data_IF_522446899047
#
_entry.id   IF_522446899047
#
_cell.length_a   1.000
_cell.length_b   1.000
_cell.length_c   1.000
_cell.angle_alpha   90.00
_cell.angle_beta   90.00
_cell.angle_gamma   90.00
#
_symmetry.space_group_name_H-M   'P 1'
#
loop_
_entity.id
_entity.type
_entity.pdbx_description
1 polymer ?
#
# COMPACT_ATOMS: atom_id res chain seq x y z
N UNK A 1 11.58 85.35 -12.08
CA UNK A 1 10.09 85.85 -11.85
C UNK A 1 9.18 85.12 -13.33
N UNK A 2 7.89 84.92 -12.91
CA UNK A 2 7.30 84.11 -14.10
C UNK A 2 7.40 82.32 -14.28
N UNK A 3 6.53 81.58 -13.25
CA UNK A 3 6.27 79.96 -13.37
C UNK A 3 5.22 80.18 -13.55
N UNK A 4 5.20 79.55 -15.10
CA UNK A 4 4.20 79.07 -15.79
C UNK A 4 3.08 77.64 -15.22
N UNK A 5 2.41 77.47 -15.34
CA UNK A 5 1.81 76.05 -14.51
C UNK A 5 1.18 75.14 -15.62
N UNK A 6 2.08 74.06 -15.46
CA UNK A 6 1.65 72.82 -16.05
C UNK A 6 0.56 72.42 -15.95
N UNK A 7 -0.36 71.94 -17.00
CA UNK A 7 -1.89 71.43 -16.97
C UNK A 7 -1.77 69.89 -16.93
N UNK A 8 -2.05 69.50 -15.71
CA UNK A 8 -1.99 67.85 -16.00
C UNK A 8 -2.82 67.18 -16.89
N UNK A 9 -2.67 66.15 -17.67
CA UNK A 9 -3.64 65.40 -18.49
C UNK A 9 -3.84 64.18 -17.79
N UNK A 10 -5.04 64.18 -16.98
CA UNK A 10 -5.35 62.47 -16.98
C UNK A 10 -5.66 61.83 -18.41
N UNK A 11 -4.53 60.69 -18.05
CA UNK A 11 -4.59 59.62 -19.34
C UNK A 11 -5.42 58.37 -18.37
N UNK A 12 -6.96 58.27 -18.60
CA UNK A 12 -7.32 57.24 -18.38
C UNK A 12 -7.19 56.18 -19.23
N UNK A 13 -6.69 55.07 -17.83
CA UNK A 13 -6.17 53.22 -18.56
C UNK A 13 -7.38 52.99 -18.60
N UNK A 14 -7.81 52.49 -19.92
CA UNK A 14 -8.89 51.14 -20.09
C UNK A 14 -8.24 49.79 -19.81
N UNK A 15 -8.99 49.23 -18.89
CA UNK A 15 -9.16 47.71 -17.95
C UNK A 15 -9.41 46.97 -19.43
N UNK A 16 -8.88 46.23 -20.10
CA UNK A 16 -9.71 45.62 -21.44
C UNK A 16 -9.91 44.47 -20.89
N UNK A 17 -11.23 43.81 -19.74
CA UNK A 17 -12.16 42.84 -19.66
C UNK A 17 -11.45 41.77 -20.57
N UNK A 18 -10.53 40.93 -20.65
CA UNK A 18 -10.78 39.68 -21.49
C UNK A 18 -11.97 39.01 -21.17
N UNK A 19 -13.10 38.81 -22.05
CA UNK A 19 -14.05 38.03 -21.40
C UNK A 19 -13.67 36.23 -21.49
N UNK A 20 -13.37 35.51 -20.66
CA UNK A 20 -13.53 34.11 -21.21
C UNK A 20 -14.44 33.26 -21.61
N UNK A 21 -14.22 32.97 -22.78
CA UNK A 21 -15.72 32.20 -23.58
C UNK A 21 -16.19 30.95 -22.44
N UNK A 22 -17.25 30.77 -22.46
CA UNK A 22 -17.79 29.75 -22.18
C UNK A 22 -17.03 28.64 -22.25
N UNK A 23 -16.54 27.44 -21.87
CA UNK A 23 -15.39 26.19 -22.26
C UNK A 23 -16.92 25.59 -22.79
N UNK A 24 -17.20 24.54 -23.66
CA UNK A 24 -18.24 23.84 -23.81
C UNK A 24 -17.60 22.73 -23.66
N UNK A 25 -18.70 22.03 -22.96
CA UNK A 25 -18.31 20.22 -22.63
C UNK A 25 -18.72 19.67 -22.90
N UNK A 26 -17.82 18.40 -23.46
CA UNK A 26 -17.74 17.68 -24.26
C UNK A 26 -18.67 16.06 -23.75
N UNK A 27 -19.95 16.29 -24.24
CA UNK A 27 -20.64 14.99 -24.40
C UNK A 27 -19.94 13.73 -24.07
N UNK A 28 -19.82 12.74 -22.69
CA UNK A 28 -19.41 11.88 -22.38
C UNK A 28 -20.21 10.75 -22.65
N UNK A 29 -20.00 9.35 -22.77
CA UNK A 29 -21.26 8.13 -22.52
C UNK A 29 -20.53 7.13 -22.67
N UNK A 30 -20.83 5.98 -21.56
CA UNK A 30 -20.13 5.05 -21.44
C UNK A 30 -19.54 5.08 -19.84
N UNK A 31 -18.43 4.11 -19.32
CA UNK A 31 -17.62 2.76 -20.57
C UNK A 31 -18.96 1.72 -20.53
N UNK A 32 -19.01 1.10 -21.17
CA UNK A 32 -19.55 -0.03 -21.40
C UNK A 32 -18.60 -1.26 -20.69
N UNK A 33 -17.19 -1.42 -20.04
CA UNK A 33 -17.14 -2.08 -19.37
C UNK A 33 -15.62 -1.54 -18.80
N UNK A 34 -15.61 -1.71 -17.51
CA UNK A 34 -14.82 -0.77 -16.47
C UNK A 34 -13.65 -2.22 -16.06
N UNK A 35 -12.33 -2.40 -15.95
CA UNK A 35 -11.06 -3.02 -16.01
C UNK A 35 -10.04 -2.71 -14.92
N UNK A 36 -9.72 -3.12 -14.16
CA UNK A 36 -9.06 -2.81 -12.92
C UNK A 36 -7.81 -3.89 -12.23
N UNK A 37 -6.70 -3.09 -12.69
CA UNK A 37 -5.28 -3.95 -12.26
C UNK A 37 -5.11 -3.54 -10.69
N UNK A 38 -4.60 -4.13 -9.89
CA UNK A 38 -4.90 -3.65 -8.07
C UNK A 38 -3.02 -4.69 -8.21
N UNK A 39 -2.15 -3.67 -7.93
CA UNK A 39 -1.07 -4.15 -8.00
C UNK A 39 -0.26 -4.18 -6.30
N UNK A 40 0.57 -5.02 -5.79
CA UNK A 40 0.89 -4.68 -4.52
C UNK A 40 2.08 -5.61 -4.02
N UNK A 41 3.28 -4.49 -3.34
CA UNK A 41 4.09 -5.45 -2.84
C UNK A 41 4.55 -5.00 -1.37
N UNK A 42 4.50 -6.44 -0.84
CA UNK A 42 4.48 -6.66 0.57
C UNK A 42 5.63 -7.11 1.24
N UNK A 43 6.94 -6.75 2.11
CA UNK A 43 7.75 -6.46 3.17
C UNK A 43 7.75 -6.74 4.27
N UNK A 44 9.03 -7.42 5.21
CA UNK A 44 9.14 -7.20 6.38
C UNK A 44 8.97 -8.75 7.04
N UNK A 45 9.09 -9.01 8.21
CA UNK A 45 8.19 -10.09 8.96
C UNK A 45 7.20 -10.49 9.03
N UNK A 46 6.25 -9.44 8.73
CA UNK A 46 4.95 -9.72 9.11
C UNK A 46 3.98 -9.52 7.42
N UNK A 47 4.91 -9.44 6.30
CA UNK A 47 4.84 -9.81 4.65
C UNK A 47 3.89 -10.98 4.77
N UNK A 48 3.96 -11.94 5.54
CA UNK A 48 3.15 -13.65 4.98
C UNK A 48 1.55 -13.34 5.68
N UNK A 49 1.75 -12.43 6.79
CA UNK A 49 0.47 -12.24 7.38
C UNK A 49 -0.18 -11.24 6.47
N UNK A 50 -0.21 -10.30 5.98
CA UNK A 50 -0.98 -9.19 5.04
C UNK A 50 -1.67 -10.19 3.47
N UNK A 51 -1.05 -11.65 3.57
CA UNK A 51 -2.26 -12.44 2.71
C UNK A 51 -3.05 -12.79 3.31
N UNK A 52 -3.56 -12.68 4.45
CA UNK A 52 -4.80 -13.66 5.18
C UNK A 52 -5.59 -13.24 5.89
N UNK A 53 -5.73 -11.29 5.47
CA UNK A 53 -6.58 -10.23 5.58
C UNK A 53 -7.27 -10.17 4.62
N UNK A 54 -7.24 -9.94 3.40
CA UNK A 54 -7.56 -10.02 2.42
C UNK A 54 -9.26 -10.24 2.01
N UNK A 55 -10.57 -9.60 1.91
CA UNK A 55 -11.39 -10.73 1.30
C UNK A 55 -11.51 -11.17 0.85
N UNK A 56 -11.41 -12.40 0.65
CA UNK A 56 -11.12 -14.09 0.04
C UNK A 56 -10.51 -14.96 0.01
N UNK A 57 -9.61 -14.25 1.16
CA UNK A 57 -8.92 -15.38 2.20
C UNK A 57 -10.01 -16.11 2.44
N UNK A 58 -10.60 -17.40 2.15
CA UNK A 58 -11.01 -18.41 2.55
C UNK A 58 -10.43 -18.66 4.16
N UNK A 59 -11.19 -18.74 5.32
CA UNK A 59 -10.90 -19.35 6.65
C UNK A 59 -10.87 -20.67 6.76
N UNK A 60 -9.94 -20.57 6.34
CA UNK A 60 -8.99 -22.62 6.52
C UNK A 60 -7.59 -22.06 5.84
N UNK A 61 -6.85 -21.83 6.56
CA UNK A 61 -5.23 -22.08 6.02
C UNK A 61 -5.33 -23.61 6.44
N UNK A 62 -4.78 -24.00 5.40
CA UNK A 62 -4.05 -25.55 6.28
C UNK A 62 -3.11 -25.65 7.05
N UNK A 63 -3.44 -25.50 7.97
CA UNK A 63 -2.14 -25.72 9.12
C UNK A 63 -0.97 -26.56 8.89
N UNK A 64 -1.55 -27.32 8.02
CA UNK A 64 -0.49 -27.97 7.79
C UNK A 64 0.32 -27.79 6.83
N UNK A 65 -0.29 -26.58 6.22
CA UNK A 65 1.14 -25.99 4.60
C UNK A 65 1.81 -25.30 5.28
N UNK A 66 1.25 -24.24 6.12
CA UNK A 66 1.76 -23.22 7.05
C UNK A 66 3.17 -24.15 8.20
N UNK A 67 3.12 -25.38 8.48
CA UNK A 67 3.71 -25.88 9.18
C UNK A 67 5.06 -26.45 8.10
N UNK A 68 5.19 -27.25 7.15
CA UNK A 68 5.48 -27.72 6.23
C UNK A 68 6.40 -26.14 5.58
N UNK A 69 6.10 -25.67 5.76
CA UNK A 69 6.72 -24.29 5.19
C UNK A 69 7.83 -23.09 6.17
N UNK A 70 8.35 -23.98 6.93
CA UNK A 70 8.90 -23.26 8.56
C UNK A 70 8.27 -22.35 9.28
N UNK A 71 8.08 -22.61 10.38
CA UNK A 71 7.39 -21.87 11.92
C UNK A 71 8.66 -21.17 12.06
N UNK A 72 8.64 -20.07 10.65
CA UNK A 72 9.76 -18.62 11.02
C UNK A 72 9.16 -17.69 10.57
N UNK A 73 8.97 -16.62 12.16
CA UNK A 73 9.03 -15.49 11.98
C UNK A 73 10.14 -14.53 10.88
N UNK A 74 10.39 -15.24 9.61
CA UNK A 74 11.37 -14.80 8.94
C UNK A 74 11.95 -16.07 8.16
N UNK A 75 12.28 -15.33 6.93
CA UNK A 75 12.38 -16.36 5.47
C UNK A 75 11.69 -16.05 4.35
N UNK A 76 10.64 -15.04 4.34
CA UNK A 76 9.99 -15.14 3.17
C UNK A 76 10.88 -13.58 2.27
N UNK A 77 11.22 -13.74 1.18
CA UNK A 77 11.21 -12.64 0.78
C UNK A 77 9.90 -11.67 0.34
N UNK A 78 9.87 -10.43 -0.56
CA UNK A 78 8.84 -9.78 -0.89
C UNK A 78 7.81 -10.68 -1.86
N UNK A 79 6.52 -10.36 -1.21
CA UNK A 79 5.41 -11.11 -1.85
C UNK A 79 4.58 -10.16 -2.59
N UNK A 80 4.22 -10.33 -3.84
CA UNK A 80 3.17 -9.91 -4.80
C UNK A 80 2.16 -10.01 -4.85
N UNK A 81 1.11 -9.46 -4.44
CA UNK A 81 -0.42 -9.79 -5.14
C UNK A 81 -0.66 -9.03 -6.06
N UNK A 82 -1.51 -9.47 -6.63
CA UNK A 82 -2.61 -8.80 -7.85
C UNK A 82 -4.03 -9.12 -7.40
N UNK A 83 -4.86 -8.13 -7.98
CA UNK A 83 -6.01 -8.48 -7.99
C UNK A 83 -6.37 -7.79 -9.26
N UNK A 84 -7.63 -8.71 -10.31
CA UNK A 84 -7.98 -8.02 -11.61
C UNK A 84 -9.61 -8.47 -11.44
N UNK A 85 -10.26 -6.88 -11.90
CA UNK A 85 -11.30 -7.05 -11.49
C UNK A 85 -12.46 -6.41 -12.81
N UNK A 86 -13.04 -6.79 -13.54
CA UNK A 86 -13.74 -6.69 -15.03
C UNK A 86 -15.34 -6.59 -15.07
N UNK A 87 -15.70 -5.45 -14.46
CA UNK A 87 -16.98 -4.87 -14.61
C UNK A 87 -17.71 -4.37 -16.00
N UNK A 88 -19.02 -5.01 -16.22
CA UNK A 88 -19.79 -4.68 -17.56
C UNK A 88 -21.09 -4.32 -17.07
N UNK A 89 -21.37 -3.48 -18.76
CA UNK A 89 -23.31 -3.53 -18.26
C UNK A 89 -23.87 -4.63 -19.25
N UNK A 90 -23.11 -5.14 -20.00
CA UNK A 90 -23.76 -6.35 -20.61
C UNK A 90 -23.81 -7.54 -19.87
N UNK A 91 -24.44 -8.10 -20.21
CA UNK A 91 -25.19 -9.48 -19.81
C UNK A 91 -24.96 -10.73 -20.30
N UNK A 92 -24.58 -11.95 -19.88
CA UNK A 92 -24.41 -12.81 -20.42
C UNK A 92 -25.05 -14.43 -20.13
N UNK A 93 -25.49 -15.36 -20.66
CA UNK A 93 -26.09 -16.53 -19.74
C UNK A 93 -25.09 -17.10 -19.24
N UNK A 94 -23.60 -17.60 -19.73
CA UNK A 94 -22.87 -17.85 -19.17
C UNK A 94 -21.71 -17.30 -19.20
N UNK A 95 -21.47 -16.10 -18.16
CA UNK A 95 -20.09 -15.18 -18.35
C UNK A 95 -18.87 -15.73 -17.93
N UNK A 96 -18.45 -15.67 -19.17
CA UNK A 96 -16.61 -16.32 -19.30
C UNK A 96 -15.75 -14.93 -19.68
N UNK A 97 -14.47 -14.65 -18.89
CA UNK A 97 -13.33 -13.57 -19.45
C UNK A 97 -12.17 -13.98 -19.24
N UNK A 98 -11.13 -14.27 -19.79
CA UNK A 98 -9.96 -14.21 -19.47
C UNK A 98 -8.92 -12.85 -19.70
N UNK A 99 -7.99 -12.89 -18.61
CA UNK A 99 -6.97 -11.71 -18.85
C UNK A 99 -5.45 -12.55 -19.28
N UNK A 100 -5.02 -12.18 -20.70
CA UNK A 100 -3.99 -12.27 -21.21
C UNK A 100 -2.64 -11.73 -21.22
N UNK A 101 -1.14 -11.43 -20.63
CA UNK A 101 -0.20 -10.70 -20.50
C UNK A 101 0.86 -11.15 -21.10
N UNK A 102 2.06 -10.50 -21.02
CA UNK A 102 3.33 -10.98 -21.30
C UNK A 102 3.84 -12.13 -20.85
N UNK A 103 5.02 -12.98 -21.23
CA UNK A 103 5.61 -14.23 -20.45
C UNK A 103 6.07 -13.36 -19.14
N UNK A 104 6.51 -12.49 -19.08
CA UNK A 104 7.23 -11.95 -17.93
C UNK A 104 6.57 -11.65 -16.36
N UNK A 105 4.90 -12.07 -16.74
CA UNK A 105 4.47 -12.24 -15.57
C UNK A 105 4.60 -13.76 -14.97
N UNK A 106 5.48 -14.59 -15.31
CA UNK A 106 5.74 -16.14 -15.14
C UNK A 106 4.38 -17.12 -14.37
N UNK A 107 2.90 -16.46 -14.99
CA UNK A 107 1.94 -16.87 -14.24
C UNK A 107 0.73 -18.00 -15.20
N UNK A 108 2.09 -18.42 -16.86
CA UNK A 108 0.72 -19.27 -17.72
C UNK A 108 0.56 -18.11 -18.55
N UNK A 109 -0.05 -18.59 -19.91
CA UNK A 109 -0.53 -17.09 -20.65
C UNK A 109 -1.91 -16.23 -20.32
N UNK A 110 -2.47 -16.64 -19.14
CA UNK A 110 -3.80 -16.06 -19.05
C UNK A 110 -4.21 -16.61 -17.48
N UNK A 111 -4.76 -15.52 -16.97
CA UNK A 111 -5.80 -16.07 -15.84
C UNK A 111 -7.54 -16.16 -15.70
N UNK A 112 -8.25 -17.01 -15.34
CA UNK A 112 -9.76 -16.85 -15.58
C UNK A 112 -10.20 -15.64 -14.79
N UNK A 113 -11.24 -14.86 -15.50
CA UNK A 113 -12.10 -13.88 -14.57
C UNK A 113 -13.21 -14.49 -14.27
N UNK A 114 -14.01 -14.54 -12.78
CA UNK A 114 -14.80 -15.49 -12.81
C UNK A 114 -15.60 -14.46 -11.51
N UNK A 115 -17.09 -14.73 -11.82
CA UNK A 115 -17.91 -13.78 -11.20
C UNK A 115 -17.80 -15.03 -9.47
N UNK A 116 -17.48 -14.14 -8.94
CA UNK A 116 -17.31 -14.68 -7.26
C UNK A 116 -19.05 -15.77 -7.53
N UNK A 117 -19.19 -16.93 -7.02
CA UNK A 117 -19.99 -17.58 -6.63
C UNK A 117 -20.80 -16.05 -5.41
N UNK A 118 -22.16 -15.97 -5.51
CA UNK A 118 -22.57 -15.58 -3.79
C UNK A 118 -22.40 -16.61 -2.40
N UNK A 119 -21.68 -16.14 -2.12
CA UNK A 119 -21.46 -16.95 -0.75
C UNK A 119 -22.75 -16.98 -0.84
N UNK A 120 -23.05 -18.43 -0.13
CA UNK A 120 -23.75 -18.91 0.70
C UNK A 120 -24.26 -18.07 2.01
N UNK A 121 -25.10 -16.92 1.92
CA UNK A 121 -24.82 -15.64 3.18
C UNK A 121 -24.11 -16.87 4.42
N UNK A 122 -23.18 -16.92 4.48
CA UNK A 122 -22.67 -17.45 6.09
C UNK A 122 -23.43 -17.09 7.08
N UNK A 123 -23.94 -18.37 7.76
CA UNK A 123 -24.70 -18.26 8.86
C UNK A 123 -23.75 -17.76 9.82
N UNK A 124 -22.12 -17.41 9.82
CA UNK A 124 -21.42 -17.04 10.67
C UNK A 124 -20.64 -15.42 9.26
N UNK A 125 -21.58 -14.90 9.26
CA UNK A 125 -21.09 -13.74 8.71
C UNK A 125 -21.29 -13.39 10.66
N UNK A 126 -20.01 -12.57 11.00
CA UNK A 126 -20.60 -11.67 11.64
C UNK A 126 -22.06 -10.85 11.05
N UNK A 127 -22.90 -11.69 11.12
CA UNK A 127 -24.31 -10.87 11.74
C UNK A 127 -24.17 -10.60 13.02
N UNK A 128 -23.82 -9.01 12.90
CA UNK A 128 -23.53 -8.75 14.50
C UNK A 128 -25.35 -9.20 14.85
N UNK A 129 -25.35 -10.13 15.68
CA UNK A 129 -26.71 -9.82 16.83
C UNK A 129 -27.35 -9.13 16.74
N UNK A 130 -28.75 -9.14 16.14
CA UNK A 130 -29.33 -7.75 16.26
C UNK A 130 -30.31 -7.75 17.76
N UNK A 131 -29.58 -8.65 18.63
CA UNK A 131 -30.09 -9.41 20.03
C UNK A 131 -28.79 -9.77 20.61
N UNK A 132 -27.69 -9.03 20.00
CA UNK A 132 -26.99 -9.04 21.16
C UNK A 132 -26.08 -7.60 21.73
N UNK A 133 -26.02 -7.20 22.74
CA UNK A 133 -26.04 -6.04 23.29
C UNK A 133 -24.37 -6.16 22.78
N UNK A 134 -24.19 -4.48 22.20
CA UNK A 134 -23.52 -4.03 21.76
C UNK A 134 -22.03 -3.42 23.21
N UNK A 135 -21.20 -4.86 23.41
CA UNK A 135 -20.21 -4.09 24.51
C UNK A 135 -19.76 -3.42 23.62
N UNK A 136 -19.83 -1.89 24.44
CA UNK A 136 -19.23 -1.39 24.42
C UNK A 136 -17.29 -1.51 24.53
N UNK A 137 -16.37 -1.24 23.51
CA UNK A 137 -15.09 -1.98 23.84
C UNK A 137 -14.93 -1.15 25.62
N UNK A 138 -14.27 -1.54 26.61
CA UNK A 138 -13.83 -1.06 27.46
C UNK A 138 -12.62 -0.68 27.44
N UNK A 139 -11.92 0.42 27.95
CA UNK A 139 -10.75 0.63 28.29
C UNK A 139 -10.47 2.62 27.59
N UNK A 140 -9.51 2.16 27.29
CA UNK A 140 -8.72 4.20 26.68
C UNK A 140 -8.00 3.77 25.34
N UNK A 141 -8.21 4.37 24.53
CA UNK A 141 -7.37 4.34 23.45
C UNK A 141 -6.18 6.00 23.42
N UNK A 142 -5.13 6.06 23.06
CA UNK A 142 -4.17 7.05 22.94
C UNK A 142 -3.58 6.88 21.50
N UNK A 143 -3.80 8.37 21.60
CA UNK A 143 -3.75 8.75 19.48
C UNK A 143 -2.29 9.85 19.55
N UNK A 144 -1.38 8.98 19.04
CA UNK A 144 -0.14 10.39 18.68
C UNK A 144 -0.42 10.18 17.50
N UNK A 145 0.41 11.38 16.80
CA UNK A 145 1.00 11.65 14.97
C UNK A 145 2.16 12.41 14.97
N UNK A 146 2.71 12.32 14.08
CA UNK A 146 3.89 13.16 13.42
C UNK A 146 5.07 12.52 13.87
N UNK A 147 5.95 12.89 13.01
CA UNK A 147 7.35 12.14 13.32
C UNK A 147 7.95 13.05 14.31
N UNK A 148 8.96 12.69 14.73
CA UNK A 148 9.43 12.95 15.72
C UNK A 148 10.04 12.88 16.99
N UNK A 149 11.33 13.23 17.89
CA UNK A 149 12.06 12.63 18.95
C UNK A 149 10.88 12.19 19.87
N UNK A 150 10.23 13.36 20.08
CA UNK A 150 9.20 13.81 21.07
C UNK A 150 7.54 14.04 20.90
N UNK A 151 6.71 13.62 21.39
CA UNK A 151 5.21 14.08 21.09
C UNK A 151 5.11 15.44 21.17
N UNK A 152 4.50 16.53 19.85
CA UNK A 152 4.14 17.40 19.93
C UNK A 152 3.00 17.84 20.75
N UNK A 153 2.77 18.92 21.22
CA UNK A 153 1.84 19.92 22.28
C UNK A 153 0.48 19.11 21.80
N UNK A 154 -0.92 19.04 22.46
CA UNK A 154 -1.69 18.23 22.59
C UNK A 154 -2.00 16.88 22.06
N UNK A 155 -0.85 15.79 22.60
CA UNK A 155 -0.98 15.03 22.17
C UNK A 155 -0.33 14.31 23.46
N UNK A 156 -0.51 12.96 24.21
CA UNK A 156 -1.76 12.14 22.75
C UNK A 156 -3.20 12.80 23.39
N UNK A 157 -3.78 12.81 22.56
CA UNK A 157 -5.99 12.55 22.22
C UNK A 157 -5.73 11.35 22.97
N UNK A 158 -6.65 11.39 24.04
CA UNK A 158 -7.06 10.45 24.72
C UNK A 158 -8.78 9.87 24.64
N UNK A 159 -9.11 9.10 23.51
CA UNK A 159 -10.45 8.62 23.87
C UNK A 159 -11.07 7.51 25.25
N UNK A 160 -11.66 8.19 26.01
CA UNK A 160 -12.48 6.97 26.71
C UNK A 160 -13.96 6.88 26.27
N UNK A 161 -13.63 5.16 25.88
CA UNK A 161 -14.44 4.42 25.28
C UNK A 161 -15.79 4.48 26.37
N UNK A 162 -15.97 4.27 27.60
CA UNK A 162 -17.08 4.34 28.40
C UNK A 162 -17.68 5.89 28.67
N UNK A 163 -17.09 6.69 27.88
CA UNK A 163 -17.52 7.98 27.88
C UNK A 163 -17.85 8.62 26.48
N UNK A 164 -17.44 7.59 25.38
CA UNK A 164 -18.18 7.90 23.77
C UNK A 164 -19.44 7.41 23.78
N UNK A 165 -20.16 6.86 24.45
CA UNK A 165 -21.50 6.20 24.53
C UNK A 165 -22.37 7.68 24.71
N UNK A 166 -21.63 8.86 24.82
CA UNK A 166 -22.70 9.98 25.03
C UNK A 166 -22.90 10.78 23.60
N UNK A 167 -21.54 10.68 22.79
CA UNK A 167 -22.21 11.19 21.64
C UNK A 167 -21.48 10.72 20.04
N UNK A 168 -22.12 9.68 19.93
CA UNK A 168 -21.51 9.07 18.68
C UNK A 168 -21.20 9.43 17.58
N UNK A 169 -21.62 10.78 17.01
CA UNK A 169 -21.53 11.72 16.09
C UNK A 169 -20.23 12.43 16.35
N UNK A 170 -19.57 12.39 17.23
CA UNK A 170 -17.86 12.81 17.71
C UNK A 170 -17.16 11.74 17.58
N UNK A 171 -17.75 10.09 17.92
CA UNK A 171 -16.86 8.79 17.66
C UNK A 171 -16.55 8.99 16.21
N UNK A 172 -17.87 9.07 15.51
CA UNK A 172 -17.57 8.61 14.35
C UNK A 172 -16.64 9.34 13.47
N UNK A 173 -16.99 10.73 13.91
CA UNK A 173 -16.07 11.86 12.90
C UNK A 173 -14.12 11.50 13.23
N UNK A 174 -14.30 11.01 14.78
CA UNK A 174 -12.60 11.11 15.32
C UNK A 174 -12.46 9.63 15.16
N UNK A 175 -13.37 8.43 14.84
CA UNK A 175 -12.93 6.89 14.19
C UNK A 175 -12.41 7.52 12.21
N UNK A 176 -12.75 8.58 11.65
CA UNK A 176 -12.65 8.44 10.22
C UNK A 176 -10.97 8.45 10.16
N UNK A 177 -10.27 7.67 9.10
CA UNK A 177 -9.08 7.31 8.57
C UNK A 177 -8.68 7.88 7.67
N UNK A 178 -7.56 7.94 7.06
CA UNK A 178 -7.31 9.15 6.03
C UNK A 178 -8.89 9.47 4.61
N UNK A 179 -8.83 11.18 5.26
CA UNK A 179 -9.93 11.58 4.55
C UNK A 179 -9.78 11.24 2.68
N UNK A 180 -10.23 10.56 2.14
CA UNK A 180 -9.95 9.94 0.56
C UNK A 180 -11.25 9.59 -0.20
N UNK A 181 -11.54 9.92 -1.78
CA UNK A 181 -12.77 9.85 -1.86
C UNK A 181 -12.69 8.23 -2.45
N UNK A 182 -13.62 7.77 -1.75
CA UNK A 182 -13.43 6.45 -1.90
C UNK A 182 -13.89 5.71 -3.41
N UNK A 183 -12.52 4.91 -3.39
CA UNK A 183 -11.84 4.31 -5.11
C UNK A 183 -13.44 3.00 -5.27
N UNK A 184 -14.06 3.76 -6.28
CA UNK A 184 -15.44 2.92 -6.91
C UNK A 184 -14.87 1.47 -7.64
N UNK A 185 -14.41 0.61 -7.24
CA UNK A 185 -14.12 -1.16 -7.36
C UNK A 185 -14.90 -1.40 -8.47
N UNK A 186 -14.64 -1.92 -9.27
CA UNK A 186 -15.93 -3.17 -10.07
C UNK A 186 -16.26 -3.96 -8.91
N UNK A 187 -17.31 -4.44 -9.15
CA UNK A 187 -17.80 -5.64 -8.22
C UNK A 187 -19.22 -5.50 -8.82
N UNK A 188 -19.99 -7.14 -7.87
CA UNK A 188 -20.68 -7.82 -8.49
C UNK A 188 -22.22 -7.21 -8.74
N UNK A 189 -22.16 -6.40 -7.22
CA UNK A 189 -23.51 -5.58 -7.13
C UNK A 189 -23.59 -4.03 -7.99
N UNK A 190 -21.97 -3.66 -8.58
CA UNK A 190 -22.43 -2.48 -9.61
C UNK A 190 -22.69 -2.88 -11.13
N UNK A 191 -22.51 -4.04 -11.23
CA UNK A 191 -22.17 -4.25 -12.76
C UNK A 191 -23.14 -5.33 -13.03
N UNK A 192 -24.03 -5.47 -14.06
CA UNK A 192 -25.08 -6.33 -14.66
C UNK A 192 -23.89 -7.38 -14.72
N UNK A 193 -22.91 -7.57 -15.32
CA UNK A 193 -21.73 -8.56 -15.14
C UNK A 193 -20.41 -8.97 -14.76
N UNK A 194 -19.82 -9.15 -13.95
CA UNK A 194 -18.41 -8.42 -12.99
C UNK A 194 -17.78 -10.48 -13.00
N UNK A 195 -16.24 -10.07 -13.05
CA UNK A 195 -15.47 -10.83 -13.35
C UNK A 195 -14.28 -10.64 -12.02
N UNK A 196 -13.63 -11.47 -11.90
CA UNK A 196 -12.40 -11.02 -10.46
C UNK A 196 -11.04 -12.65 -10.52
N UNK A 197 -10.02 -12.03 -10.68
CA UNK A 197 -8.59 -12.69 -9.88
C UNK A 197 -8.18 -12.31 -8.89
N UNK A 198 -8.08 -12.71 -7.76
CA UNK A 198 -7.72 -14.25 -8.02
C UNK A 198 -9.19 -15.12 -7.42
N UNK A 199 -9.40 -16.08 -7.81
CA UNK A 199 -10.78 -16.68 -7.30
C UNK A 199 -10.70 -18.07 -7.36
N UNK A 200 -12.11 -18.71 -6.69
CA UNK A 200 -12.29 -20.13 -7.14
C UNK A 200 -11.66 -21.21 -8.01
N UNK A 201 -11.56 -20.81 -9.04
CA UNK A 201 -10.48 -21.47 -10.07
C UNK A 201 -9.31 -21.86 -10.10
N UNK A 202 -8.76 -20.52 -10.00
CA UNK A 202 -7.55 -19.94 -10.45
C UNK A 202 -7.30 -18.72 -8.87
N UNK A 203 -6.30 -19.32 -7.84
CA UNK A 203 -5.81 -18.08 -7.26
C UNK A 203 -4.51 -18.67 -6.51
N UNK A 204 -3.76 -18.76 -7.97
CA UNK A 204 -2.13 -19.46 -7.84
C UNK A 204 -1.15 -18.18 -7.50
N UNK A 205 -0.12 -18.21 -5.87
CA UNK A 205 0.33 -16.85 -5.59
C UNK A 205 1.44 -16.36 -6.90
N UNK A 206 1.29 -14.97 -7.27
CA UNK A 206 2.17 -13.84 -7.77
C UNK A 206 3.63 -14.64 -7.56
N UNK A 207 4.33 -14.98 -8.25
CA UNK A 207 5.49 -14.79 -8.21
C UNK A 207 6.90 -13.92 -7.82
N UNK A 208 7.36 -13.78 -6.89
CA UNK A 208 8.74 -12.72 -6.63
C UNK A 208 8.90 -12.18 -7.36
N UNK A 209 9.69 -12.60 -9.01
CA UNK A 209 10.10 -12.49 -10.34
C UNK A 209 8.83 -12.08 -11.17
N UNK A 210 7.20 -12.18 -10.70
CA UNK A 210 6.74 -11.72 -12.18
C UNK A 210 6.78 -10.24 -12.22
N UNK A 211 6.74 -9.73 -13.57
CA UNK A 211 6.68 -8.18 -13.88
C UNK A 211 5.28 -8.26 -14.92
N UNK A 212 4.59 -6.84 -14.82
CA UNK A 212 3.13 -6.50 -15.10
C UNK A 212 3.75 -5.42 -16.70
N UNK A 213 4.77 -5.53 -17.10
CA UNK A 213 5.01 -4.79 -18.29
C UNK A 213 5.10 -5.64 -19.45
N UNK A 214 4.53 -4.99 -20.21
CA UNK A 214 4.47 -5.07 -21.52
C UNK A 214 2.55 -5.14 -21.66
N UNK A 215 2.43 -6.06 -23.21
CA UNK A 215 0.95 -6.12 -23.68
C UNK A 215 0.29 -6.69 -22.33
N UNK A 216 -1.30 -6.44 -22.85
CA UNK A 216 -2.15 -7.41 -21.59
C UNK A 216 -3.24 -7.08 -22.60
N UNK A 217 -4.13 -8.14 -22.33
CA UNK A 217 -5.74 -8.30 -23.24
C UNK A 217 -6.26 -8.91 -22.23
N UNK A 218 -8.13 -8.30 -22.14
CA UNK A 218 -9.05 -8.84 -21.44
C UNK A 218 -10.20 -9.32 -22.29
N UNK A 219 -10.63 -10.42 -22.89
CA UNK A 219 -10.68 -11.28 -24.08
C UNK A 219 -12.43 -11.65 -23.24
N UNK A 220 -13.86 -11.42 -23.15
CA UNK A 220 -15.31 -12.58 -22.62
C UNK A 220 -16.24 -12.28 -23.39
N UNK A 221 -17.16 -12.95 -23.32
CA UNK A 221 -18.08 -12.77 -24.10
C UNK A 221 -19.36 -11.73 -23.51
N UNK A 222 -18.92 -10.85 -22.09
CA UNK A 222 -19.91 -9.69 -21.66
C UNK A 222 -18.71 -8.89 -21.51
N UNK A 223 -18.06 -8.19 -22.29
CA UNK A 223 -17.10 -7.25 -22.64
C UNK A 223 -16.56 -7.01 -23.74
N UNK A 224 -16.68 -5.52 -24.23
CA UNK A 224 -15.93 -5.40 -25.88
C UNK A 224 -14.15 -6.09 -25.24
N UNK A 225 -13.30 -6.31 -26.77
CA UNK A 225 -11.78 -6.61 -26.48
C UNK A 225 -11.17 -5.00 -25.59
N UNK A 226 -10.25 -5.28 -24.48
CA UNK A 226 -9.87 -4.71 -23.73
C UNK A 226 -8.24 -4.74 -23.98
N UNK A 227 -7.52 -4.19 -24.27
CA UNK A 227 -5.54 -3.79 -24.70
C UNK A 227 -5.35 -2.88 -24.13
N UNK A 228 -4.68 -3.07 -23.57
CA UNK A 228 -3.57 -2.09 -22.81
C UNK A 228 -2.04 -2.28 -22.71
N UNK A 229 -1.19 -1.55 -22.91
CA UNK A 229 0.07 -1.78 -22.62
C UNK A 229 0.62 -1.26 -21.79
N UNK A 230 1.38 -1.89 -20.35
CA UNK A 230 2.02 -1.37 -19.64
C UNK A 230 3.86 -1.06 -19.12
N UNK A 231 4.28 0.00 -19.11
CA UNK A 231 5.47 0.62 -19.31
C UNK A 231 6.17 0.10 -18.15
N UNK A 232 7.64 0.17 -18.41
CA UNK A 232 8.50 -0.21 -16.97
C UNK A 232 8.45 0.61 -15.65
N UNK A 233 7.54 2.01 -16.22
CA UNK A 233 6.96 2.73 -15.29
C UNK A 233 5.70 2.18 -14.56
N UNK A 234 5.10 1.15 -14.72
CA UNK A 234 4.13 0.76 -14.45
C UNK A 234 3.76 -1.28 -13.93
N UNK A 235 4.67 -1.03 -13.71
CA UNK A 235 5.33 -2.45 -13.21
C UNK A 235 5.24 -2.78 -11.36
N UNK A 236 4.75 -3.35 -10.79
CA UNK A 236 5.10 -3.68 -9.07
C UNK A 236 5.68 -2.94 -8.54
N UNK A 237 5.87 -1.80 -7.45
CA UNK A 237 6.63 -1.21 -6.58
C UNK A 237 7.53 -2.12 -6.40
N UNK A 238 8.95 -1.61 -5.84
CA UNK A 238 10.11 -2.05 -4.98
C UNK A 238 9.47 -2.71 -3.88
N UNK A 239 9.86 -3.19 -2.67
CA UNK A 239 9.76 -4.05 -1.60
C UNK A 239 10.42 -2.53 -0.55
N UNK A 240 9.04 -2.19 -0.43
CA UNK A 240 10.50 -1.30 1.34
C UNK A 240 11.17 -1.75 2.08
N UNK A 241 12.27 -1.21 2.33
CA UNK A 241 13.40 -1.97 3.20
C UNK A 241 13.48 -1.19 4.10
N UNK A 242 12.52 -1.12 5.45
CA UNK A 242 12.91 -0.35 6.98
C UNK A 242 13.67 -0.92 7.27
N UNK A 243 14.40 0.07 8.15
CA UNK A 243 15.50 -0.19 9.15
C UNK A 243 14.88 0.79 10.28
N UNK A 244 15.24 0.16 11.32
CA UNK A 244 14.16 0.91 12.68
C UNK A 244 16.20 0.60 13.71
N UNK A 245 15.83 2.01 14.65
CA UNK A 245 17.31 2.17 15.06
C UNK A 245 16.79 2.62 16.38
N UNK A 246 17.61 2.86 17.96
CA UNK A 246 17.35 3.85 18.54
C UNK A 246 17.76 5.24 17.96
N UNK A 247 16.62 6.20 18.32
CA UNK A 247 17.56 7.63 18.31
C UNK A 247 17.44 8.01 20.11
N UNK A 248 18.33 9.13 19.79
CA UNK A 248 18.90 9.42 21.25
C UNK A 248 17.97 10.34 21.84
N UNK A 249 16.90 10.34 21.66
CA UNK A 249 15.55 10.93 22.53
C UNK A 249 14.80 10.28 23.32
N UNK A 250 15.12 9.05 23.08
CA UNK A 250 14.35 7.78 24.03
C UNK A 250 13.40 7.42 22.42
N UNK A 251 13.24 7.70 21.15
CA UNK A 251 12.37 7.32 20.29
C UNK A 251 13.07 6.08 19.55
N UNK A 252 12.13 5.53 18.46
CA UNK A 252 12.89 4.65 17.45
C UNK A 252 12.86 5.42 15.53
N UNK A 253 14.17 5.74 15.37
CA UNK A 253 14.06 6.09 14.17
C UNK A 253 13.92 5.10 13.07
N UNK A 254 13.20 5.27 12.05
CA UNK A 254 12.97 5.03 10.83
C UNK A 254 14.10 5.48 10.02
N UNK A 255 14.32 4.36 9.02
CA UNK A 255 15.17 4.77 7.62
C UNK A 255 14.77 4.03 6.49
N UNK A 256 14.48 4.42 5.19
CA UNK A 256 14.29 3.38 3.74
C UNK A 256 15.22 4.02 2.77
N UNK A 257 15.47 3.58 1.97
CA UNK A 257 16.01 3.74 0.89
C UNK A 257 14.69 4.36 -0.03
N UNK A 258 14.58 5.13 -0.98
CA UNK A 258 13.69 5.84 -2.09
C UNK A 258 13.36 5.03 -2.59
N UNK A 259 12.32 4.95 -2.81
CA UNK A 259 11.52 3.46 -3.78
C UNK A 259 10.95 4.78 -5.05
N UNK A 260 11.09 4.01 -6.39
CA UNK A 260 10.82 4.83 -7.45
C UNK A 260 9.31 4.68 -7.53
N UNK A 261 9.50 6.38 -8.00
CA UNK A 261 7.75 6.48 -8.37
C UNK A 261 6.29 6.44 -7.08
N UNK A 262 7.16 5.92 -5.59
CA UNK A 262 6.63 6.43 -4.50
C UNK A 262 5.93 8.00 -4.77
N UNK A 263 4.68 8.10 -4.07
CA UNK A 263 3.80 9.66 -4.46
C UNK A 263 3.71 9.92 -3.10
N UNK A 264 3.75 9.14 -2.08
CA UNK A 264 3.88 9.62 -0.46
C UNK A 264 3.73 8.26 0.34
N UNK A 265 3.93 8.37 1.47
CA UNK A 265 3.85 7.23 2.39
C UNK A 265 3.11 7.47 3.56
N UNK A 266 2.36 6.50 4.25
CA UNK A 266 1.64 6.30 5.91
C UNK A 266 2.54 5.64 6.42
N UNK A 267 3.20 5.90 8.05
CA UNK A 267 3.39 4.82 8.55
C UNK A 267 2.42 4.79 9.89
N UNK A 268 2.43 3.52 10.50
CA UNK A 268 1.34 3.45 11.71
C UNK A 268 1.97 2.62 13.11
N UNK A 269 1.58 3.03 14.09
CA UNK A 269 2.13 2.13 14.73
C UNK A 269 0.47 2.04 15.99
N UNK A 270 0.73 0.63 16.05
CA UNK A 270 -0.97 0.03 16.85
C UNK A 270 -0.96 -0.69 17.99
N UNK A 271 -0.66 -1.13 19.48
CA UNK A 271 -0.79 -1.83 20.21
C UNK A 271 -1.14 -1.18 21.27
N UNK A 272 -0.91 -1.74 22.80
CA UNK A 272 -1.66 -1.59 24.01
C UNK A 272 -0.42 -1.74 24.77
N UNK A 273 -0.82 -0.94 26.41
CA UNK A 273 0.16 -0.89 27.64
C UNK A 273 -0.34 -2.10 28.00
N UNK A 274 0.72 -2.92 28.41
CA UNK A 274 0.62 -3.80 29.42
C UNK A 274 -0.45 -3.92 30.80
N UNK A 275 -1.60 -4.16 30.92
CA UNK A 275 -2.63 -4.21 31.54
C UNK A 275 -1.89 -4.57 32.88
N UNK A 276 -1.70 -4.21 33.91
CA UNK A 276 -1.87 -4.29 35.30
C UNK A 276 -3.02 -4.65 35.81
N UNK A 277 -2.97 -5.61 36.65
CA UNK A 277 -4.04 -6.32 37.44
C UNK A 277 -4.67 -5.60 37.89
N UNK A 278 -6.41 -5.68 37.14
CA UNK A 278 -7.37 -4.95 37.77
C UNK A 278 -7.66 -3.53 36.67
N UNK A 279 -6.11 -3.04 35.64
CA UNK A 279 -6.97 -1.79 35.23
C UNK A 279 -7.39 -2.10 33.90
N UNK A 280 -8.29 -1.33 33.03
CA UNK A 280 -8.75 -1.38 31.85
C UNK A 280 -7.43 -0.93 30.69
N UNK A 281 -7.49 -2.31 29.44
CA UNK A 281 -6.82 -2.17 28.29
C UNK A 281 -6.74 -0.84 28.49
N UNK A 282 -5.57 -0.02 27.76
CA UNK A 282 -5.15 0.64 26.87
C UNK A 282 -4.17 1.07 25.74
N UNK A 283 -4.82 0.97 25.00
CA UNK A 283 -4.73 0.93 23.10
C UNK A 283 -3.89 2.72 22.97
N UNK A 284 -3.04 1.90 22.07
CA UNK A 284 -1.84 3.27 21.41
C UNK A 284 -1.72 3.09 20.36
N UNK A 285 -2.13 4.12 19.33
CA UNK A 285 -1.99 4.61 17.58
C UNK A 285 -1.18 5.72 17.85
N UNK A 286 -0.22 5.67 16.44
CA UNK A 286 0.73 6.53 16.21
C UNK A 286 0.78 6.63 14.52
N UNK A 287 0.67 7.98 14.14
CA UNK A 287 0.70 7.98 12.81
C UNK A 287 1.93 9.10 12.31
N UNK A 288 2.56 8.89 11.23
CA UNK A 288 3.22 9.80 10.86
C UNK A 288 2.94 10.67 10.16
N UNK A 289 1.64 11.39 10.23
CA UNK A 289 1.05 12.60 9.62
C UNK A 289 1.08 13.59 10.39
N UNK A 290 1.34 14.91 10.13
CA UNK A 290 1.83 16.05 10.25
C UNK A 290 0.64 16.89 11.45
N UNK A 291 -0.34 15.76 11.17
CA UNK A 291 -2.09 16.83 11.11
C UNK A 291 -2.46 16.03 12.52
N UNK A 292 -3.72 16.00 13.16
CA UNK A 292 -4.61 14.92 13.88
C UNK A 292 -5.38 14.69 12.97
N UNK A 293 -5.07 13.25 12.73
CA UNK A 293 -6.09 12.75 11.66
C UNK A 293 -5.70 11.07 11.17
N UNK A 294 -5.83 10.70 10.69
CA UNK A 294 -5.45 9.00 9.76
C UNK A 294 -5.09 8.22 10.24
N UNK A 295 -5.09 7.81 11.88
CA UNK A 295 -4.80 7.06 12.92
C UNK A 295 -5.69 5.29 12.45
N UNK A 296 -6.94 6.07 12.39
CA UNK A 296 -8.17 4.83 12.12
C UNK A 296 -8.00 3.91 10.79
N UNK A 297 -7.02 3.36 10.56
CA UNK A 297 -7.25 2.59 8.93
C UNK A 297 -6.20 3.71 7.96
N UNK A 298 -5.71 2.88 7.05
CA UNK A 298 -4.78 3.12 5.79
C UNK A 298 -5.15 2.69 4.61
N UNK A 299 -6.06 3.32 4.31
CA UNK A 299 -6.91 2.94 2.92
C UNK A 299 -5.51 2.12 1.87
N UNK A 300 -6.38 0.92 1.28
CA UNK A 300 -5.50 0.03 0.24
C UNK A 300 -4.59 0.82 -0.81
N UNK A 301 -5.62 1.44 -1.55
CA UNK A 301 -4.95 2.44 -2.76
C UNK A 301 -5.72 4.15 -2.60
N UNK A 302 -4.78 4.68 -3.14
CA UNK A 302 -5.28 6.66 -3.30
C UNK A 302 -5.00 7.11 -4.52
N UNK A 303 -5.64 7.77 -4.81
CA UNK A 303 -5.57 8.43 -6.14
C UNK A 303 -4.76 9.57 -6.23
N UNK A 304 -4.78 9.79 -7.35
CA UNK A 304 -3.34 10.86 -7.82
C UNK A 304 -3.72 11.95 -6.97
N UNK A 305 -5.32 12.36 -7.30
CA UNK A 305 -5.21 13.80 -6.63
C UNK A 305 -5.44 13.93 -5.10
N UNK A 306 -6.05 12.61 -4.44
CA UNK A 306 -6.33 12.58 -3.10
C UNK A 306 -4.17 12.31 -2.72
N UNK A 307 -3.48 11.93 -3.02
CA UNK A 307 -2.49 11.52 -3.02
C UNK A 307 -1.67 13.23 -2.81
N UNK A 308 -1.69 13.53 -4.16
CA UNK A 308 -1.30 15.27 -4.05
C UNK A 308 -1.57 16.01 -3.09
N UNK A 309 -3.48 15.73 -2.76
CA UNK A 309 -4.13 17.11 -2.12
C UNK A 309 -3.17 16.77 -0.29
N UNK A 310 -3.02 15.04 -0.04
CA UNK A 310 -2.81 14.92 1.70
C UNK A 310 -1.54 14.88 1.53
N UNK A 311 -0.65 14.78 0.68
CA UNK A 311 1.07 15.40 0.81
C UNK A 311 1.31 16.50 1.23
N UNK A 312 0.42 17.50 0.40
CA UNK A 312 0.41 18.81 0.09
C UNK A 312 0.00 19.51 1.50
N UNK A 313 -1.27 18.61 2.15
CA UNK A 313 -2.13 18.67 3.36
C UNK A 313 -0.63 18.35 4.98
N UNK A 314 0.30 17.75 4.40
CA UNK A 314 1.41 16.91 5.27
C UNK A 314 0.52 15.58 6.16
N UNK A 315 -0.35 15.53 5.47
CA UNK A 315 -1.37 13.82 6.22
C UNK A 315 -0.50 13.28 5.66
N UNK A 316 -0.17 12.59 4.29
CA UNK A 316 1.20 11.47 4.04
C UNK A 316 2.79 12.52 4.01
N UNK A 317 3.68 11.62 4.24
CA UNK A 317 4.90 12.16 4.40
C UNK A 317 4.82 12.35 2.66
N UNK A 318 5.79 12.81 1.77
CA UNK A 318 6.53 12.70 0.71
C UNK A 318 6.65 11.78 -0.02
N UNK A 319 6.67 10.84 -0.88
CA UNK A 319 7.16 10.08 -1.93
C UNK A 319 8.74 10.28 -1.94
N UNK A 320 9.51 11.49 -1.32
CA UNK A 320 10.88 11.44 -1.62
C UNK A 320 11.57 11.31 0.08
N UNK A 321 10.38 11.11 0.66
CA UNK A 321 11.09 11.33 2.13
C UNK A 321 11.59 9.77 2.42
N UNK A 322 12.72 9.49 3.22
CA UNK A 322 13.86 8.20 3.69
C UNK A 322 13.65 8.35 5.33
N UNK A 323 12.84 9.06 5.98
CA UNK A 323 13.60 8.67 7.72
C UNK A 323 11.91 9.18 8.17
N UNK A 324 11.68 8.65 9.28
CA UNK A 324 10.79 8.97 9.72
C UNK A 324 10.90 8.83 11.46
N UNK A 325 11.37 9.52 12.59
CA UNK A 325 10.95 9.03 13.77
C UNK A 325 9.49 8.87 14.45
N UNK A 326 9.41 7.93 15.38
CA UNK A 326 8.37 7.35 16.34
C UNK A 326 8.74 8.08 17.46
N UNK A 327 7.63 8.88 18.03
CA UNK A 327 8.23 9.34 19.54
C UNK A 327 8.80 9.14 20.67
N UNK A 328 9.23 9.04 21.57
CA UNK A 328 9.19 8.37 22.55
C UNK A 328 8.17 7.72 23.50
N UNK A 329 7.28 8.82 23.54
CA UNK A 329 6.37 8.33 24.56
C UNK A 329 5.48 7.17 23.58
N UNK A 330 5.41 7.45 22.74
CA UNK A 330 4.73 6.05 21.40
C UNK A 330 5.78 4.71 21.58
N UNK A 331 6.65 5.13 21.97
CA UNK A 331 7.63 3.41 22.34
C UNK A 331 7.48 3.04 23.80
N UNK A 332 7.26 3.85 24.81
CA UNK A 332 7.34 3.76 25.86
C UNK A 332 6.06 3.42 26.41
N UNK A 333 4.57 3.69 25.23
CA UNK A 333 3.39 3.12 25.69
C UNK A 333 3.23 2.07 25.08
N UNK A 334 3.82 1.69 23.84
CA UNK A 334 3.80 0.50 23.10
C UNK A 334 5.13 -0.04 22.51
N UNK A 335 5.92 -0.91 23.85
CA UNK A 335 7.28 -1.44 22.99
C UNK A 335 7.30 -2.58 22.32
N UNK A 336 6.01 -2.85 21.92
CA UNK A 336 6.12 -4.08 21.10
C UNK A 336 5.08 -3.48 20.25
N UNK A 337 4.32 -2.79 19.72
CA UNK A 337 3.48 -2.11 18.82
C UNK A 337 4.04 -2.61 16.99
N UNK A 338 2.89 -3.12 17.00
CA UNK A 338 2.49 -3.57 15.42
C UNK A 338 2.54 -2.18 14.10
N UNK A 339 3.78 -2.15 13.68
CA UNK A 339 4.45 -1.52 12.77
C UNK A 339 4.03 -1.39 11.53
N UNK A 340 2.86 -1.18 10.63
CA UNK A 340 2.71 -0.69 9.32
C UNK A 340 3.26 0.75 8.84
N UNK A 341 3.74 0.39 7.12
CA UNK A 341 4.32 1.04 6.08
C UNK A 341 3.26 1.14 4.96
N UNK A 342 2.81 1.76 4.29
CA UNK A 342 2.56 2.23 3.18
C UNK A 342 2.99 3.03 2.18
N UNK A 343 3.58 2.54 0.92
CA UNK A 343 3.53 3.67 -0.13
C UNK A 343 2.94 3.52 -1.46
N UNK A 344 2.50 4.48 -2.14
CA UNK A 344 1.40 4.52 -3.20
C UNK A 344 2.37 5.35 -4.32
N UNK A 345 1.86 3.97 -5.51
CA UNK A 345 3.06 4.70 -6.91
C UNK A 345 2.04 5.21 -7.34
N UNK A 346 1.09 5.56 -7.30
CA UNK A 346 0.17 6.47 -7.91
C UNK A 346 -0.83 5.57 -9.43
N UNK A 347 -1.32 6.00 -10.14
CA UNK A 347 -2.48 5.09 -11.12
C UNK A 347 -1.89 5.66 -12.67
N UNK A 348 -2.28 4.28 -13.50
CA UNK A 348 -2.40 4.78 -14.55
C UNK A 348 -4.21 4.50 -15.21
N UNK A 349 -4.36 5.33 -15.73
CA UNK A 349 -5.60 5.37 -16.62
C UNK A 349 -5.16 5.21 -18.05
N UNK A 350 -6.77 4.55 -18.39
CA UNK A 350 -6.75 3.89 -20.09
C UNK A 350 -7.98 3.89 -20.39
N UNK A 351 -8.21 4.84 -21.57
CA UNK A 351 -9.63 4.19 -22.23
C UNK A 351 -9.66 4.51 -23.51
N UNK A 352 -10.94 3.74 -24.01
CA UNK A 352 -10.90 3.42 -25.56
C UNK A 352 -12.27 3.72 -25.82
N UNK A 353 -12.38 4.27 -27.17
CA UNK A 353 -11.29 4.83 -27.75
C UNK A 353 -10.87 6.25 -27.17
N UNK A 354 -9.55 6.77 -27.65
CA UNK A 354 -8.74 7.96 -27.03
C UNK A 354 -9.85 9.07 -27.08
N UNK A 355 -9.99 10.05 -25.85
CA UNK A 355 -10.81 11.52 -25.69
C UNK A 355 -10.66 12.37 -27.13
N UNK A 356 -11.29 12.32 -27.86
CA UNK A 356 -11.14 13.25 -29.06
C UNK A 356 -10.79 14.82 -28.92
N UNK A 357 -10.47 15.58 -29.42
CA UNK A 357 -9.70 16.45 -28.88
C UNK A 357 -10.44 18.01 -29.30
N UNK A 358 -11.35 17.41 -30.05
CA UNK A 358 -12.46 18.72 -30.23
C UNK A 358 -14.13 17.89 -29.28
N UNK A 359 -14.22 19.08 -28.32
CA UNK A 359 -15.14 19.10 -27.22
C UNK A 359 -16.53 18.96 -28.06
N UNK A 360 -16.59 19.35 -29.21
CA UNK A 360 -17.92 19.25 -29.87
C UNK A 360 -18.32 17.50 -30.46
N UNK A 361 -17.23 16.94 -30.55
CA UNK A 361 -17.17 15.35 -30.56
C UNK A 361 -17.30 14.33 -29.32
N UNK A 362 -18.73 13.68 -29.22
CA UNK A 362 -19.24 13.12 -28.07
C UNK A 362 -18.04 12.02 -28.22
N UNK A 363 -17.22 11.82 -26.79
CA UNK A 363 -16.58 10.71 -26.37
C UNK A 363 -17.34 9.41 -25.85
N UNK A 364 -17.67 8.33 -26.90
CA UNK A 364 -18.92 7.63 -26.58
C UNK A 364 -17.51 6.35 -25.97
N UNK A 365 -17.16 6.20 -24.82
CA UNK A 365 -16.39 4.98 -24.28
C UNK A 365 -16.92 3.95 -24.33
N UNK A 366 -15.69 3.10 -24.81
CA UNK A 366 -16.05 1.33 -24.85
C UNK A 366 -15.69 1.06 -23.66
N UNK A 367 -14.54 0.76 -23.14
CA UNK A 367 -13.88 0.38 -22.45
C UNK A 367 -12.94 1.79 -21.39
N UNK A 368 -13.22 1.40 -19.97
CA UNK A 368 -11.66 1.83 -19.55
C UNK A 368 -10.95 1.20 -18.54
N UNK A 369 -9.55 1.34 -18.43
CA UNK A 369 -8.91 0.19 -17.67
C UNK A 369 -7.82 1.42 -16.40
N UNK A 370 -7.75 0.75 -15.02
CA UNK A 370 -6.68 0.92 -14.26
C UNK A 370 -5.99 0.46 -13.82
N UNK A 371 -4.68 0.93 -13.54
CA UNK A 371 -3.69 0.19 -12.61
C UNK A 371 -3.29 1.35 -11.58
N UNK A 372 -3.21 0.37 -10.64
CA UNK A 372 -2.98 1.03 -9.57
C UNK A 372 -1.71 0.30 -8.47
N UNK A 373 -1.03 0.68 -7.59
CA UNK A 373 0.13 0.60 -7.43
C UNK A 373 0.46 0.77 -5.82
N UNK A 374 0.95 0.01 -4.69
CA UNK A 374 1.44 -0.02 -3.55
C UNK A 374 2.34 -1.11 -3.06
N UNK A 375 3.62 -0.08 -2.28
CA UNK A 375 4.28 -1.52 -1.60
C UNK A 375 3.71 -0.74 0.17
N UNK A 376 4.08 -2.18 0.91
CA UNK A 376 3.16 -2.55 2.30
C UNK A 376 4.77 -2.79 2.89
N UNK A 377 5.13 -2.85 4.59
CA UNK A 377 5.79 -3.16 5.14
C UNK A 377 5.59 -3.39 6.19
N UNK A 378 5.33 -4.70 7.21
CA UNK A 378 5.05 -4.90 8.60
C UNK A 378 6.10 -5.49 9.59
N UNK A 379 6.50 -5.00 10.72
CA UNK A 379 7.09 -5.24 11.47
C UNK A 379 6.49 -4.85 13.26
N UNK A 380 7.33 -5.72 13.87
CA UNK A 380 7.24 -4.54 15.25
C UNK A 380 8.11 -3.78 15.46
N UNK A 381 7.73 -2.48 16.31
CA UNK A 381 8.33 -1.51 16.47
C UNK A 381 9.41 -1.96 17.09
N UNK A 382 10.70 -1.55 17.19
CA UNK A 382 12.10 -1.77 18.07
C UNK A 382 12.46 -2.96 18.06
N UNK A 383 12.12 -3.77 17.07
CA UNK A 383 13.05 -5.25 16.34
C UNK A 383 13.38 -4.62 15.46
N UNK A 384 14.49 -5.16 15.15
CA UNK A 384 15.38 -4.96 14.11
C UNK A 384 15.21 -5.90 13.12
N UNK A 385 15.31 -6.20 11.79
CA UNK A 385 14.83 -7.23 11.31
C UNK A 385 16.18 -7.29 10.95
N UNK A 386 16.62 -8.71 10.88
CA UNK A 386 17.79 -9.33 10.44
C UNK A 386 18.22 -9.27 9.26
N UNK A 387 17.34 -9.03 8.45
CA UNK A 387 17.16 -9.27 6.63
C UNK A 387 17.20 -7.89 6.53
N UNK A 388 17.06 -6.58 7.12
CA UNK A 388 17.23 -5.67 6.13
C UNK A 388 18.95 -5.05 6.04
N UNK A 389 19.68 -6.00 6.44
CA UNK A 389 20.98 -5.52 6.23
C UNK A 389 21.74 -6.39 5.02
N UNK A 390 21.20 -7.73 4.65
CA UNK A 390 21.77 -8.95 4.23
C UNK A 390 21.61 -8.63 2.75
N UNK A 391 21.08 -7.38 1.81
CA UNK A 391 20.92 -7.72 0.59
C UNK A 391 22.50 -6.40 -0.30
N UNK A 392 22.91 -6.02 0.51
CA UNK A 392 24.25 -4.91 0.38
C UNK A 392 25.85 -5.79 0.35
N UNK A 393 25.56 -6.66 0.55
CA UNK A 393 26.88 -7.48 0.16
C UNK A 393 27.12 -8.10 -1.14
N UNK A 394 26.48 -8.07 -2.25
CA UNK A 394 26.39 -8.39 -3.48
C UNK A 394 27.10 -7.76 -4.67
N UNK A 395 27.32 -6.98 -4.35
CA UNK A 395 28.02 -5.79 -5.27
C UNK A 395 29.20 -4.81 -5.38
N UNK A 396 30.07 -5.96 -5.14
CA UNK A 396 31.16 -5.70 -5.24
C UNK A 396 32.71 -6.26 -5.60
N UNK A 397 33.63 -5.89 -6.36
CA UNK A 397 34.80 -6.98 -7.00
C UNK A 397 34.55 -8.54 -6.96
N UNK A 398 34.00 -8.36 -8.53
CA UNK A 398 34.54 -9.46 -9.66
C UNK A 398 35.86 -8.87 -10.08
N UNK A 399 36.72 -8.78 -9.20
CA UNK A 399 38.34 -8.48 -9.98
C UNK A 399 38.88 -9.91 -9.97
N UNK A 400 39.39 -10.45 -11.08
CA UNK A 400 40.07 -12.22 -11.17
C UNK A 400 41.51 -11.55 -10.68
N UNK A 401 42.00 -12.07 -9.84
CA UNK A 401 43.32 -12.40 -9.26
C UNK A 401 43.81 -13.58 -8.85
N UNK A 402 44.50 -14.68 -9.56
CA UNK A 402 44.50 -15.93 -8.92
C UNK A 402 45.84 -15.95 -7.45
N UNK A 403 44.96 -16.69 -6.94
CA UNK A 403 46.38 -16.39 -5.66
C UNK A 403 47.35 -17.46 -5.91
N UNK A 404 48.43 -17.18 -5.74
CA UNK A 404 49.93 -18.29 -5.37
C UNK A 404 49.54 -18.98 -4.72
N UNK A 405 49.88 -20.35 -4.11
CA UNK A 405 50.10 -20.79 -3.62
C UNK A 405 52.03 -21.05 -2.80
N UNK A 406 52.33 -20.37 -1.64
CA UNK A 406 52.92 -20.55 -0.90
C UNK A 406 52.82 -20.61 0.83
N UNK A 407 53.24 -21.08 2.02
CA UNK A 407 53.94 -22.38 2.02
C UNK A 407 53.97 -22.86 3.32
N UNK A 408 54.44 -23.62 3.42
CA UNK A 408 54.85 -24.04 4.73
C UNK A 408 56.32 -25.31 5.26
N UNK A 409 57.17 -24.94 5.41
CA UNK A 409 58.21 -25.90 5.69
C UNK A 409 58.43 -25.85 6.98
N UNK A 410 58.65 -27.13 7.91
CA UNK A 410 58.55 -27.57 9.40
C UNK A 410 59.95 -28.42 8.80
N UNK A 411 60.97 -28.20 9.94
CA UNK A 411 61.95 -29.11 10.27
C UNK A 411 62.44 -28.35 11.53
N UNK A 412 63.07 -28.97 12.64
CA UNK A 412 62.73 -30.45 12.83
C UNK A 412 63.44 -30.37 14.55
N UNK A 413 63.79 -31.52 14.59
CA UNK A 413 64.07 -32.28 16.31
C UNK A 413 63.19 -32.61 17.39
N UNK A 414 63.08 -33.71 17.66
CA UNK A 414 64.25 -35.03 18.10
C UNK A 414 63.75 -36.59 17.44
N UNK A 415 64.58 -37.26 17.10
CA UNK A 415 65.06 -38.18 17.67
C UNK A 415 65.01 -39.39 18.77
N UNK A 416 64.78 -40.20 18.90
CA UNK A 416 65.00 -41.72 19.40
C UNK A 416 63.98 -42.84 19.74
N UNK A 417 64.46 -43.71 18.59
CA UNK A 417 64.75 -45.06 19.33
C UNK A 417 63.66 -45.94 19.76
N UNK A 418 63.08 -46.90 19.42
CA UNK A 418 63.54 -48.40 18.72
C UNK A 418 62.51 -48.96 18.61
N UNK A 419 62.84 -50.01 17.28
CA UNK A 419 62.73 -51.41 16.44
C UNK A 419 62.69 -52.42 17.96
N UNK A 420 62.02 -53.97 17.66
CA UNK A 420 61.56 -54.70 16.32
C UNK A 420 60.51 -55.25 16.55
N UNK A 421 59.71 -55.87 15.45
CA UNK A 421 59.53 -57.58 15.52
C UNK A 421 57.60 -57.42 15.15
N UNK A 422 57.16 -58.45 14.63
CA UNK A 422 57.76 -59.20 13.73
C UNK A 422 56.52 -59.14 12.45
#
# INVERSE_FOLDING_TARGET
MTITPLRAALLGSAVLLVAAAPATKQTVTGPTAVYWISASTAAGPMAGMSGMGGPGASARPRFGQMMRGGMGFGGGGPVKTLKLQLGSSRTAASPAADHFWSPAIRMGASVPLLSPRPADPNPRGYAGRTDGQYEQPKGRLLIYWGCGAKAGPGQPVVIDFAKMGQNPQAVAAMMTGLDVAPMKEPSADRFATYGEWPNSRNNEPVPGGASLVGEHSVKGNYSPDIKLTLTAGQDFMEPIRLRQGPDAGGGTALSWPAIARSRGYHITVMGAQEARRGQETTMVMWTSSQVQGGAFGTPDYISDEDLARLVARKVLLPGTATACTVPAEVVKASPSGLLSMTAWGGEADFAYPARPADPKVAWNIQWTAKARYRSTYGAILGMEDPYGAADNDDQGDSADQPREKKGGKARGILRGLGIPGT
#
